data_IF_521210907759
#
_entry.id   IF_521210907759
#
_cell.length_a   1.000
_cell.length_b   1.000
_cell.length_c   1.000
_cell.angle_alpha   90.00
_cell.angle_beta   90.00
_cell.angle_gamma   90.00
#
_symmetry.space_group_name_H-M   'P 1'
#
loop_
_entity.id
_entity.type
_entity.pdbx_description
1 polymer ?
#
# COMPACT_ATOMS: atom_id res chain seq x y z
N UNK A 1 4.78 -11.45 -10.42
CA UNK A 1 4.98 -11.43 -8.88
C UNK A 1 3.74 -10.56 -7.99
N UNK A 2 3.47 -11.07 -6.61
CA UNK A 2 2.79 -9.91 -5.45
C UNK A 2 3.57 -8.79 -5.08
N UNK A 3 3.37 -7.37 -5.30
CA UNK A 3 4.49 -6.54 -4.84
C UNK A 3 3.29 -6.21 -3.30
N UNK A 4 3.52 -6.10 -2.31
CA UNK A 4 2.65 -5.20 -1.42
C UNK A 4 3.77 -4.29 -0.50
N UNK A 5 3.21 -2.94 -0.94
CA UNK A 5 3.47 -1.81 -0.39
C UNK A 5 3.32 -1.15 1.05
N UNK A 6 3.16 -1.72 1.91
CA UNK A 6 2.94 -1.15 3.31
C UNK A 6 3.67 -0.08 4.15
N UNK A 7 2.53 1.01 3.98
CA UNK A 7 3.36 2.11 5.09
C UNK A 7 2.34 2.80 5.26
N UNK A 8 2.46 4.00 6.58
CA UNK A 8 1.35 5.00 6.72
C UNK A 8 0.87 5.84 5.63
N UNK A 9 -0.67 6.20 5.89
CA UNK A 9 -1.02 7.18 5.00
C UNK A 9 -0.08 8.46 4.99
N UNK A 10 0.03 8.63 3.31
CA UNK A 10 0.99 9.89 3.07
C UNK A 10 2.03 9.92 2.78
N UNK A 11 2.91 8.55 2.92
CA UNK A 11 4.10 8.11 3.10
C UNK A 11 5.11 7.88 1.78
N UNK A 12 4.03 7.80 0.09
CA UNK A 12 4.05 7.42 -1.27
C UNK A 12 4.00 6.31 -1.45
N UNK A 13 2.87 5.59 -1.02
CA UNK A 13 2.89 4.34 -1.74
C UNK A 13 1.89 4.14 -3.05
N UNK A 14 1.05 4.42 -3.38
CA UNK A 14 0.43 5.07 -4.29
C UNK A 14 1.18 5.24 -5.66
N UNK A 15 1.88 5.99 -5.31
CA UNK A 15 2.64 7.12 -6.52
C UNK A 15 4.02 5.94 -7.12
N UNK A 16 4.92 5.10 -6.03
CA UNK A 16 5.55 4.30 -5.98
C UNK A 16 4.75 2.77 -6.75
N UNK A 17 4.14 2.53 -6.36
CA UNK A 17 3.46 1.54 -7.36
C UNK A 17 2.65 1.95 -8.87
N UNK A 18 2.19 3.21 -8.87
CA UNK A 18 2.29 4.13 -10.08
C UNK A 18 3.63 3.77 -10.59
N UNK A 19 4.62 4.31 -10.36
CA UNK A 19 5.77 4.39 -11.15
C UNK A 19 6.35 2.87 -11.38
N UNK A 20 6.36 2.03 -10.55
CA UNK A 20 6.78 0.31 -10.87
C UNK A 20 5.73 -0.20 -12.17
N UNK A 21 4.24 0.22 -12.07
CA UNK A 21 3.25 0.15 -13.09
C UNK A 21 3.95 0.40 -14.27
N UNK A 22 4.59 1.61 -14.49
CA UNK A 22 5.05 1.96 -15.92
C UNK A 22 5.75 1.33 -16.43
N UNK A 23 7.13 0.65 -15.73
CA UNK A 23 7.89 0.29 -16.28
C UNK A 23 7.64 -1.45 -15.91
N UNK A 24 6.91 -1.83 -15.62
CA UNK A 24 6.43 -3.20 -15.97
C UNK A 24 4.50 -3.74 -16.82
N UNK A 25 5.14 -4.20 -18.27
CA UNK A 25 3.99 -4.40 -18.63
C UNK A 25 2.55 -5.15 -18.22
N UNK A 26 1.65 -4.60 -18.33
CA UNK A 26 0.37 -5.18 -17.48
C UNK A 26 0.59 -5.36 -16.10
N UNK A 27 1.48 -4.76 -15.11
CA UNK A 27 1.18 -4.75 -13.89
C UNK A 27 0.04 -3.89 -13.76
N UNK A 28 -0.75 -5.21 -12.71
CA UNK A 28 -1.78 -4.32 -11.65
C UNK A 28 -1.60 -3.59 -11.06
N UNK A 29 -2.16 -2.38 -10.44
CA UNK A 29 -2.25 -1.75 -9.24
C UNK A 29 -3.53 -2.03 -8.49
N UNK A 30 -3.87 -2.59 -7.49
CA UNK A 30 -4.91 -2.83 -6.71
C UNK A 30 -4.52 -2.02 -5.32
N UNK A 31 -5.49 -0.79 -5.53
CA UNK A 31 -6.13 0.01 -4.47
C UNK A 31 -7.12 -0.24 -3.88
N UNK A 32 -7.44 -0.67 -2.56
CA UNK A 32 -8.32 -1.27 -1.71
C UNK A 32 -9.06 -0.86 -1.38
N UNK A 33 -8.68 0.72 -1.31
CA UNK A 33 -9.98 1.87 -0.59
C UNK A 33 -10.21 2.46 -1.76
N UNK A 34 -9.65 2.41 -3.34
CA UNK A 34 -10.11 3.06 -4.25
C UNK A 34 -11.36 2.10 -4.96
N UNK A 35 -11.38 0.44 -4.52
CA UNK A 35 -12.81 -0.50 -4.50
C UNK A 35 -13.68 -0.04 -3.82
N UNK A 36 -13.30 0.31 -2.56
CA UNK A 36 -14.06 0.47 -1.69
C UNK A 36 -15.11 1.49 -1.76
N UNK A 37 -14.69 2.07 -2.90
CA UNK A 37 -15.01 4.01 -2.89
C UNK A 37 -16.05 3.43 -4.06
N UNK A 38 -15.79 2.65 -5.19
CA UNK A 38 -16.63 1.85 -5.94
C UNK A 38 -18.03 1.30 -5.57
N UNK A 39 -17.97 1.06 -4.55
CA UNK A 39 -19.08 -0.04 -3.77
C UNK A 39 -20.11 1.16 -3.36
N UNK A 40 -21.40 0.86 -3.74
CA UNK A 40 -22.50 1.63 -3.54
C UNK A 40 -22.85 1.68 -2.33
N UNK A 41 -22.97 2.90 -1.54
CA UNK A 41 -23.42 3.36 0.03
C UNK A 41 -22.26 2.81 0.76
N UNK A 42 -20.84 2.88 0.21
CA UNK A 42 -19.49 2.10 0.75
C UNK A 42 -19.19 2.91 2.17
N UNK A 43 -20.20 3.84 2.70
CA UNK A 43 -19.63 4.86 4.13
C UNK A 43 -20.62 4.30 4.96
N UNK A 44 -22.32 4.15 4.27
CA UNK A 44 -23.12 3.43 5.76
C UNK A 44 -22.95 1.80 5.75
N UNK A 45 -22.46 1.38 5.05
CA UNK A 45 -22.49 -0.52 4.97
C UNK A 45 -20.74 -0.74 5.62
N UNK A 46 -21.23 -1.23 7.46
CA UNK A 46 -19.56 -1.75 7.69
C UNK A 46 -18.94 -2.81 7.01
N UNK A 47 -19.53 -3.80 6.24
CA UNK A 47 -19.27 -4.55 5.55
C UNK A 47 -18.55 -4.51 4.35
N UNK A 48 -18.23 -3.17 4.00
CA UNK A 48 -18.19 -2.24 2.34
C UNK A 48 -16.57 -2.43 2.58
N UNK A 49 -15.58 -2.32 3.97
CA UNK A 49 -13.71 -2.83 4.12
C UNK A 49 -13.89 -4.32 3.61
N UNK A 50 -14.77 -5.66 4.22
CA UNK A 50 -14.68 -6.87 3.78
C UNK A 50 -14.58 -7.10 2.51
N UNK A 51 -15.92 -6.35 1.65
CA UNK A 51 -16.44 -6.38 0.00
C UNK A 51 -15.00 -6.20 -0.27
N UNK A 52 -14.36 -4.80 -0.64
CA UNK A 52 -13.54 -4.16 -1.28
C UNK A 52 -12.08 -5.41 -0.79
N UNK A 53 -11.49 -5.77 0.56
CA UNK A 53 -10.90 -6.68 0.43
C UNK A 53 -11.03 -8.56 -0.47
N UNK A 54 -12.18 -8.89 -0.38
CA UNK A 54 -12.73 -10.03 -1.02
C UNK A 54 -12.25 -9.14 -2.72
N UNK A 55 -12.69 -8.53 -3.00
CA UNK A 55 -12.80 -7.93 -4.35
C UNK A 55 -11.45 -8.09 -4.72
N UNK A 56 -10.02 -7.13 -3.96
CA UNK A 56 -9.05 -7.03 -4.07
C UNK A 56 -7.93 -8.92 -4.34
N UNK A 57 -8.70 -9.50 -3.57
CA UNK A 57 -8.35 -10.75 -3.31
C UNK A 57 -8.46 -11.48 -5.02
N UNK A 58 -9.40 -11.34 -5.25
CA UNK A 58 -10.17 -12.18 -6.59
C UNK A 58 -9.39 -11.44 -7.65
N UNK A 59 -9.33 -10.23 -7.74
CA UNK A 59 -8.12 -9.33 -9.07
C UNK A 59 -6.83 -9.75 -8.88
N UNK A 60 -6.29 -10.09 -7.28
CA UNK A 60 -4.75 -10.37 -7.53
C UNK A 60 -5.04 -12.00 -8.08
N UNK A 61 -5.67 -13.04 -7.37
CA UNK A 61 -5.49 -13.97 -8.12
C UNK A 61 -6.05 -14.38 -9.10
N UNK A 62 -6.86 -13.44 -10.35
CA UNK A 62 -6.95 -13.76 -11.40
C UNK A 62 -5.66 -13.03 -12.20
N UNK A 63 -5.21 -11.98 -11.94
CA UNK A 63 -4.06 -11.07 -12.60
C UNK A 63 -2.66 -12.26 -12.20
N UNK A 64 -2.33 -12.59 -11.21
CA UNK A 64 -0.93 -13.22 -10.92
C UNK A 64 -1.37 -14.46 -12.05
N UNK A 65 -2.35 -15.55 -11.92
CA UNK A 65 -2.43 -16.54 -12.73
C UNK A 65 -2.30 -15.94 -14.41
N UNK A 66 -2.70 -14.84 -14.95
CA UNK A 66 -1.81 -14.63 -16.15
C UNK A 66 -0.73 -14.33 -16.34
N UNK A 67 -0.12 -14.72 -15.57
CA UNK A 67 1.42 -14.32 -15.77
C UNK A 67 1.84 -12.67 -15.51
N UNK A 68 1.33 -11.86 -15.02
CA UNK A 68 1.01 -10.28 -14.91
C UNK A 68 1.62 -9.91 -13.10
N UNK A 69 2.10 -9.20 -13.43
CA UNK A 69 2.48 -8.13 -11.48
C UNK A 69 1.16 -7.80 -10.75
N UNK A 70 1.27 -8.32 -9.55
CA UNK A 70 0.03 -7.20 -9.19
C UNK A 70 0.81 -6.22 -7.81
N UNK A 71 0.54 -5.07 -7.79
CA UNK A 71 1.36 -4.12 -6.39
C UNK A 71 0.07 -3.75 -5.94
N UNK A 72 0.04 -3.52 -4.19
CA UNK A 72 -0.46 -3.26 -3.73
C UNK A 72 -0.39 -1.90 -2.76
N UNK A 73 -0.53 -1.13 -2.66
CA UNK A 73 -0.09 -0.39 -1.78
C UNK A 73 -1.06 0.23 -1.10
N UNK A 74 -0.96 -0.08 0.17
CA UNK A 74 -2.09 -0.28 1.29
C UNK A 74 -1.65 -0.41 2.49
N UNK A 75 -1.87 0.63 3.40
CA UNK A 75 -1.43 0.33 5.34
C UNK A 75 -2.53 -1.36 5.43
N UNK A 76 -1.59 -1.72 6.09
CA UNK A 76 -1.54 -3.18 7.11
C UNK A 76 -1.15 -2.90 7.77
N UNK A 77 -2.05 -2.75 9.38
CA UNK A 77 -1.53 -2.80 10.62
C UNK A 77 -2.00 -4.08 11.24
N UNK A 78 -2.72 -4.84 10.70
CA UNK A 78 -2.55 -6.03 11.29
C UNK A 78 -1.82 -6.83 9.64
N UNK A 79 -1.43 -8.22 10.44
CA UNK A 79 -1.04 -9.15 9.17
C UNK A 79 -2.23 -10.31 8.78
N UNK A 80 -3.61 -10.22 9.40
CA UNK A 80 -4.25 -11.16 8.55
C UNK A 80 -4.65 -11.22 7.56
N UNK A 81 -4.87 -9.88 6.48
CA UNK A 81 -4.60 -9.44 5.38
C UNK A 81 -3.60 -9.94 4.35
N UNK A 82 -2.58 -9.34 4.73
CA UNK A 82 -1.18 -9.86 4.47
C UNK A 82 -0.58 -11.34 3.97
N UNK A 83 -0.92 -11.79 5.30
CA UNK A 83 -1.39 -13.58 5.03
C UNK A 83 -2.05 -13.90 3.94
N UNK A 84 -3.65 -13.84 3.99
CA UNK A 84 -4.49 -14.28 3.07
C UNK A 84 -3.62 -13.49 1.50
N UNK A 85 -2.75 -12.75 1.10
CA UNK A 85 -2.38 -12.20 0.25
C UNK A 85 -1.44 -13.02 -0.20
N UNK A 86 -0.30 -13.23 0.87
CA UNK A 86 0.84 -14.42 0.59
C UNK A 86 0.29 -15.69 0.04
N UNK A 87 -0.87 -16.09 0.53
CA UNK A 87 -1.72 -17.02 0.32
C UNK A 87 -1.84 -17.39 -1.55
N UNK A 88 -2.23 -16.46 -1.73
CA UNK A 88 -2.96 -16.20 -3.24
C UNK A 88 -1.55 -16.05 -4.13
N UNK A 89 -0.56 -15.63 -3.97
CA UNK A 89 0.82 -15.78 -4.16
C UNK A 89 1.20 -17.68 -4.12
N UNK A 90 0.97 -17.74 -3.34
CA UNK A 90 1.55 -19.26 -3.31
C UNK A 90 0.51 -19.91 -4.06
N UNK A 91 -0.29 -20.20 -4.28
CA UNK A 91 -2.01 -20.75 -4.78
C UNK A 91 -1.23 -20.35 -6.55
N UNK A 92 -0.95 -19.02 -6.67
CA UNK A 92 -0.92 -18.51 -8.30
C UNK A 92 0.90 -19.30 -8.44
N UNK A 93 1.75 -19.65 -7.87
CA UNK A 93 3.33 -20.35 -8.02
C UNK A 93 3.90 -18.96 -7.81
N UNK A 94 3.93 -18.15 -7.61
CA UNK A 94 4.63 -16.49 -7.91
C UNK A 94 4.92 -15.95 -6.40
N UNK A 95 6.44 -15.55 -6.85
CA UNK A 95 6.91 -14.58 -5.74
C UNK A 95 5.84 -13.82 -4.88
N UNK A 96 5.94 -13.50 -3.54
CA UNK A 96 5.43 -12.61 -2.57
C UNK A 96 6.68 -12.10 -1.86
N UNK A 97 6.37 -10.44 -2.06
CA UNK A 97 7.09 -9.19 -2.01
C UNK A 97 6.83 -8.65 -0.77
N UNK A 98 6.72 -8.78 0.31
CA UNK A 98 6.16 -6.94 1.20
C UNK A 98 7.52 -6.47 1.59
N UNK A 99 6.98 -5.21 0.94
CA UNK A 99 8.27 -3.82 1.70
C UNK A 99 6.94 -3.20 2.30
N UNK A 100 8.02 -2.51 3.25
CA UNK A 100 7.67 -1.34 4.47
C UNK A 100 8.12 -0.08 3.73
N UNK A 101 7.08 1.23 3.70
CA UNK A 101 7.77 1.72 2.74
C UNK A 101 8.01 2.93 4.57
N UNK A 102 8.78 4.07 4.96
CA UNK A 102 8.60 4.92 5.96
C UNK A 102 9.49 6.21 5.38
N UNK A 103 9.21 7.38 6.29
CA UNK A 103 9.61 8.62 6.32
C UNK A 103 10.52 9.06 7.77
N UNK A 104 10.50 10.33 7.59
CA UNK A 104 10.07 11.30 8.68
C UNK A 104 8.49 11.36 9.02
N UNK A 105 8.37 11.62 10.79
CA UNK A 105 6.83 11.56 10.72
C UNK A 105 6.27 12.71 10.46
N UNK A 106 6.96 14.03 10.48
CA UNK A 106 6.45 15.72 10.13
C UNK A 106 6.61 15.19 8.69
N UNK A 107 7.39 14.82 7.88
CA UNK A 107 7.11 15.07 6.47
C UNK A 107 5.84 13.90 5.89
N UNK A 108 5.76 12.47 6.22
CA UNK A 108 4.44 12.01 6.29
C UNK A 108 3.00 13.03 6.47
N UNK A 109 3.07 13.75 7.72
CA UNK A 109 1.90 14.42 8.39
C UNK A 109 1.81 15.60 7.05
N UNK A 110 2.92 16.06 6.50
CA UNK A 110 2.74 17.28 5.86
C UNK A 110 1.99 16.85 4.34
N UNK A 111 2.51 15.74 4.25
CA UNK A 111 2.03 15.05 2.53
C UNK A 111 1.18 15.00 3.16
N UNK A 112 0.14 14.50 4.04
CA UNK A 112 -0.74 13.91 4.20
C UNK A 112 -2.11 14.95 4.55
N UNK A 113 -1.55 16.00 5.31
CA UNK A 113 -2.56 17.39 4.89
C UNK A 113 -2.46 17.87 3.67
N UNK A 114 -1.39 18.15 3.11
CA UNK A 114 -1.17 18.96 1.76
C UNK A 114 -2.84 17.46 1.05
N UNK A 115 -2.47 16.35 1.14
CA UNK A 115 -3.24 15.50 -0.45
C UNK A 115 -4.82 15.90 0.27
N UNK A 116 -5.04 16.07 1.83
CA UNK A 116 -6.93 16.43 2.47
C UNK A 116 -7.05 17.60 2.09
N UNK A 117 -6.11 18.87 1.60
CA UNK A 117 -6.58 19.53 1.87
C UNK A 117 -6.84 19.41 -0.04
N UNK A 118 -6.22 19.11 -0.98
CA UNK A 118 -6.72 18.82 -2.19
C UNK A 118 -8.18 18.20 -2.42
N UNK A 119 -8.84 17.43 -1.52
CA UNK A 119 -9.34 16.29 -1.15
C UNK A 119 -10.76 17.36 -1.01
N UNK A 120 -10.70 18.00 -0.08
CA UNK A 120 -11.51 19.56 0.38
C UNK A 120 -11.96 19.82 -0.56
N UNK A 121 -10.63 20.82 -1.52
CA UNK A 121 -10.79 21.48 -2.71
C UNK A 121 -12.06 20.79 -3.78
N UNK A 122 -11.70 19.74 -4.00
CA UNK A 122 -12.37 19.05 -5.52
C UNK A 122 -13.79 18.13 -5.11
N UNK A 123 -14.02 18.83 -4.22
CA UNK A 123 -15.44 17.90 -3.48
C UNK A 123 -15.61 16.57 -3.47
N UNK A 124 -14.89 15.56 -4.05
CA UNK A 124 -14.00 14.14 -3.65
C UNK A 124 -14.37 14.40 -2.39
N UNK A 125 -15.53 13.37 -2.13
CA UNK A 125 -16.08 12.71 -0.67
C UNK A 125 -14.75 11.32 -0.38
N UNK A 126 -13.82 12.21 0.11
CA UNK A 126 -12.69 10.97 0.52
C UNK A 126 -12.28 10.98 2.27
N UNK A 127 -12.64 9.78 2.93
CA UNK A 127 -12.40 9.69 4.61
C UNK A 127 -11.25 10.38 5.23
N UNK A 128 -9.97 10.39 4.62
CA UNK A 128 -9.43 11.43 4.94
C UNK A 128 -9.71 12.89 4.93
N UNK A 129 -10.17 13.42 4.19
CA UNK A 129 -11.23 15.10 4.14
C UNK A 129 -11.65 15.27 5.36
N UNK A 130 -11.99 14.33 6.63
CA UNK A 130 -12.97 14.92 7.79
C UNK A 130 -11.85 14.70 9.04
N UNK A 131 -10.83 14.69 8.76
CA UNK A 131 -9.76 14.11 9.92
C UNK A 131 -9.21 15.49 10.15
N UNK A 132 -9.26 15.44 11.50
CA UNK A 132 -8.97 16.79 12.40
C UNK A 132 -6.98 16.86 12.14
N UNK A 133 -6.51 17.74 12.32
CA UNK A 133 -4.92 17.89 12.14
C UNK A 133 -4.10 16.90 13.24
N UNK A 134 -4.65 16.59 14.43
CA UNK A 134 -4.06 16.06 16.11
C UNK A 134 -4.53 14.77 15.59
N UNK A 135 -5.75 14.36 14.57
CA UNK A 135 -5.84 12.92 14.45
C UNK A 135 -4.70 11.82 13.18
N UNK A 136 -4.63 12.95 12.24
CA UNK A 136 -3.75 12.65 11.34
C UNK A 136 -2.29 12.55 11.70
N UNK A 137 -1.90 13.32 13.03
CA UNK A 137 -0.63 13.31 13.44
C UNK A 137 -0.45 12.16 14.07
N UNK A 138 -1.36 11.90 15.30
CA UNK A 138 -1.67 10.35 15.81
C UNK A 138 -1.76 9.18 14.73
N UNK A 139 -2.15 9.30 14.05
CA UNK A 139 -2.50 8.00 12.95
C UNK A 139 -1.22 7.86 12.22
N UNK A 140 -0.59 8.94 11.75
CA UNK A 140 0.72 8.98 10.98
C UNK A 140 1.59 8.31 11.88
N UNK A 141 1.79 8.83 13.18
CA UNK A 141 3.13 8.03 14.24
C UNK A 141 2.64 6.63 14.64
N UNK A 142 1.30 6.51 15.11
CA UNK A 142 1.11 5.06 14.98
C UNK A 142 1.30 4.10 13.98
N UNK A 143 1.14 4.59 12.90
CA UNK A 143 1.13 3.49 12.19
C UNK A 143 2.25 3.70 11.66
N UNK A 144 3.57 4.24 11.42
CA UNK A 144 4.94 4.54 10.82
C UNK A 144 5.77 3.55 12.18
N UNK A 145 5.70 3.76 13.45
CA UNK A 145 5.69 2.97 14.71
C UNK A 145 5.70 1.88 14.65
N UNK A 146 4.28 1.13 14.31
CA UNK A 146 3.36 0.08 14.10
C UNK A 146 4.93 -0.89 13.03
N UNK A 147 4.79 -0.16 12.05
CA UNK A 147 5.14 -0.92 11.19
C UNK A 147 6.65 -1.33 10.74
N UNK A 148 7.52 0.28 11.49
CA UNK A 148 8.63 0.13 11.97
C UNK A 148 9.30 -1.53 12.90
N UNK A 149 8.20 -1.19 14.07
CA UNK A 149 8.59 -2.90 15.12
C UNK A 149 8.07 -4.22 13.88
N UNK A 150 7.21 -4.09 13.26
CA UNK A 150 6.82 -5.47 12.06
C UNK A 150 7.64 -5.67 11.57
N UNK A 151 8.55 -4.62 10.74
CA UNK A 151 9.90 -4.80 9.87
C UNK A 151 11.09 -5.89 10.56
N UNK A 152 11.45 -4.94 11.74
CA UNK A 152 12.26 -5.31 12.84
C UNK A 152 11.89 -6.91 13.33
N UNK A 153 10.74 -7.16 13.35
CA UNK A 153 10.21 -8.40 13.92
C UNK A 153 10.47 -9.47 12.74
N UNK A 154 10.00 -8.69 12.04
CA UNK A 154 10.02 -10.26 10.73
C UNK A 154 10.58 -9.82 9.45
N UNK A 155 11.70 -9.24 9.71
CA UNK A 155 12.82 -9.00 8.66
C UNK A 155 12.35 -8.57 7.19
N UNK A 156 11.49 -7.81 7.30
CA UNK A 156 10.25 -7.11 6.32
C UNK A 156 11.78 -5.71 5.88
N UNK A 157 11.86 -5.99 4.60
CA UNK A 157 12.35 -4.62 3.81
C UNK A 157 12.14 -3.63 4.36
N UNK A 158 12.52 -2.36 4.49
CA UNK A 158 12.47 -1.03 4.51
C UNK A 158 12.81 0.18 3.35
N UNK A 159 11.74 0.51 2.99
CA UNK A 159 12.71 1.70 2.24
C UNK A 159 12.23 3.18 3.32
N UNK A 160 13.09 4.01 2.69
CA UNK A 160 13.30 5.08 3.32
C UNK A 160 12.81 6.16 1.95
N UNK A 161 10.98 7.11 2.01
CA UNK A 161 10.85 7.74 0.95
C UNK A 161 11.57 8.99 0.66
N UNK A 162 12.20 9.67 1.58
CA UNK A 162 12.76 10.95 2.17
C UNK A 162 13.39 11.47 0.71
N UNK A 163 13.77 10.66 0.47
CA UNK A 163 14.99 11.15 -1.20
C UNK A 163 13.86 11.10 -2.43
N UNK A 164 12.33 11.33 -1.97
CA UNK A 164 11.48 11.55 -3.71
C UNK A 164 11.47 10.03 -4.45
N UNK A 165 10.40 10.06 -5.44
CA UNK A 165 9.90 9.04 -5.86
C UNK A 165 10.89 8.40 -6.44
N UNK A 166 11.86 8.70 -7.21
CA UNK A 166 12.97 8.07 -8.53
C UNK A 166 13.57 7.27 -7.24
N UNK A 167 14.19 7.95 -6.30
CA UNK A 167 15.19 7.35 -5.13
C UNK A 167 14.81 6.30 -4.41
N UNK A 168 13.05 6.48 -4.17
CA UNK A 168 12.53 5.04 -3.57
C UNK A 168 12.56 3.49 -4.12
N UNK A 169 11.99 4.72 -5.71
CA UNK A 169 11.82 2.97 -6.56
C UNK A 169 13.41 2.39 -7.38
N UNK A 170 14.40 3.17 -7.39
CA UNK A 170 15.71 2.94 -7.25
C UNK A 170 16.07 1.58 -6.00
N UNK A 171 15.80 2.19 -4.74
CA UNK A 171 16.07 1.08 -3.68
C UNK A 171 14.81 0.36 -3.45
N UNK A 172 13.70 0.34 -3.99
CA UNK A 172 13.00 -0.92 -4.68
C UNK A 172 13.29 -1.86 -5.36
N UNK A 173 13.40 -1.51 -6.71
CA UNK A 173 14.60 -2.30 -7.31
C UNK A 173 15.39 -3.10 -6.88
N UNK A 174 16.93 -2.17 -6.37
CA UNK A 174 17.21 -3.22 -5.49
C UNK A 174 17.37 -4.40 -4.65
N UNK A 175 15.79 -3.83 -3.66
CA UNK A 175 15.56 -4.88 -2.93
C UNK A 175 14.82 -6.13 -3.20
N UNK A 176 13.90 -6.15 -4.58
CA UNK A 176 13.58 -7.05 -5.59
C UNK A 176 14.45 -7.73 -5.76
N UNK A 177 15.31 -7.08 -6.79
CA UNK A 177 16.76 -8.21 -7.03
C UNK A 177 17.57 -9.13 -5.91
N UNK A 178 17.39 -8.71 -4.54
CA UNK A 178 17.68 -9.02 -3.66
C UNK A 178 16.76 -10.53 -3.18
N UNK A 179 15.77 -10.22 -3.06
CA UNK A 179 15.03 -11.28 -2.63
C UNK A 179 14.84 -12.00 -3.96
N UNK A 180 14.76 -12.16 -4.59
CA UNK A 180 14.78 -13.01 -5.58
C UNK A 180 15.76 -14.18 -6.35
N UNK A 181 17.49 -13.54 -5.46
CA UNK A 181 18.30 -14.64 -5.52
C UNK A 181 18.10 -15.41 -4.01
N UNK A 182 17.42 -15.45 -3.24
CA UNK A 182 17.37 -16.43 -2.02
C UNK A 182 15.99 -17.41 -2.22
N UNK A 183 15.31 -17.52 -3.47
CA UNK A 183 14.31 -18.23 -3.63
C UNK A 183 14.87 -19.31 -4.65
#
# INVERSE_FOLDING_TARGET
>A
MLLVLNGAPGVGKSALADRYAEEHPLALVVEVDELRRRLGQWRSIGESKVVARDLAVALTRTHLRSGHDVVIPQYFGRRDFVERLAGVSRDAKTPFVEVILTDDDERIIGRFRHRRAQFQATDVHHPEADLADNQIASEVRSANQLLRTHAATHGVPVIETGGGLEASYHALQETLKRTWWVA
#
